data_IF_470815410299
#
_entry.id   IF_470815410299
#
_cell.length_a   1.000
_cell.length_b   1.000
_cell.length_c   1.000
_cell.angle_alpha   90.00
_cell.angle_beta   90.00
_cell.angle_gamma   90.00
#
_symmetry.space_group_name_H-M   'P 1'
#
loop_
_entity.id
_entity.type
_entity.pdbx_description
1 polymer ?
2 non-polymer ?
3 non-polymer ?
4 water ?
#
# COMPACT_ATOMS: atom_id res chain seq x y z
N UNK A 1 12.99 24.08 -7.23
CA UNK A 1 13.70 22.82 -7.36
C UNK A 1 13.59 22.28 -8.78
N UNK A 2 14.54 21.43 -9.16
CA UNK A 2 14.55 20.84 -10.50
C UNK A 2 14.75 19.34 -10.46
N UNK A 3 13.90 18.62 -11.20
CA UNK A 3 14.03 17.19 -11.36
C UNK A 3 14.37 16.91 -12.83
N UNK A 4 15.47 16.20 -13.06
CA UNK A 4 15.91 15.92 -14.42
C UNK A 4 16.20 14.44 -14.60
N UNK A 5 15.72 13.90 -15.71
CA UNK A 5 16.06 12.55 -16.12
C UNK A 5 16.93 12.68 -17.36
N UNK A 6 18.03 11.94 -17.40
CA UNK A 6 18.93 12.00 -18.55
C UNK A 6 19.22 10.63 -19.15
N UNK A 7 19.03 10.53 -20.47
CA UNK A 7 19.43 9.34 -21.21
C UNK A 7 18.85 8.03 -20.68
N UNK A 8 17.63 8.09 -20.15
CA UNK A 8 16.98 6.89 -19.65
C UNK A 8 16.77 5.87 -20.76
N UNK A 9 17.03 4.61 -20.45
CA UNK A 9 16.78 3.53 -21.38
C UNK A 9 16.28 2.31 -20.62
N UNK A 10 15.31 1.61 -21.20
CA UNK A 10 14.80 0.37 -20.61
C UNK A 10 14.39 -0.59 -21.72
N UNK A 11 14.81 -1.85 -21.59
CA UNK A 11 14.41 -2.89 -22.52
C UNK A 11 13.76 -4.04 -21.77
N UNK A 12 12.78 -4.67 -22.42
CA UNK A 12 12.17 -5.89 -21.89
C UNK A 12 12.38 -7.01 -22.88
N UNK A 13 13.14 -8.03 -22.47
CA UNK A 13 13.48 -9.14 -23.35
C UNK A 13 14.16 -8.63 -24.60
N UNK A 14 14.92 -7.55 -24.48
CA UNK A 14 15.63 -6.98 -25.60
C UNK A 14 14.88 -5.88 -26.34
N UNK A 15 13.56 -5.87 -26.21
CA UNK A 15 12.74 -4.85 -26.86
C UNK A 15 12.96 -3.51 -26.17
N UNK A 16 13.45 -2.53 -26.92
CA UNK A 16 13.71 -1.21 -26.34
C UNK A 16 12.43 -0.39 -26.23
N UNK A 17 11.89 -0.28 -25.03
CA UNK A 17 10.63 0.43 -24.84
C UNK A 17 10.82 1.87 -24.41
N UNK A 18 12.02 2.18 -23.93
CA UNK A 18 12.42 3.56 -23.65
C UNK A 18 13.88 3.70 -24.05
N UNK A 19 14.20 4.71 -24.85
CA UNK A 19 15.55 4.88 -25.37
C UNK A 19 15.98 6.35 -25.42
N UNK A 20 17.07 6.65 -24.72
CA UNK A 20 17.65 8.00 -24.71
C UNK A 20 16.61 9.06 -24.37
N UNK A 21 15.84 8.82 -23.31
CA UNK A 21 14.85 9.81 -22.89
C UNK A 21 15.41 10.75 -21.83
N UNK A 22 15.39 12.04 -22.13
CA UNK A 22 15.81 13.06 -21.18
C UNK A 22 14.69 14.09 -21.01
N UNK A 23 14.44 14.52 -19.78
CA UNK A 23 13.42 15.52 -19.55
C UNK A 23 13.66 16.24 -18.24
N UNK A 24 13.04 17.42 -18.11
CA UNK A 24 13.18 18.23 -16.92
C UNK A 24 11.81 18.70 -16.46
N UNK A 25 11.63 18.79 -15.15
CA UNK A 25 10.46 19.45 -14.62
C UNK A 25 10.88 20.32 -13.46
N UNK A 26 10.42 21.56 -13.46
CA UNK A 26 10.77 22.51 -12.41
C UNK A 26 9.56 22.82 -11.53
N UNK A 27 9.83 23.20 -10.29
CA UNK A 27 8.79 23.69 -9.40
C UNK A 27 7.95 24.74 -10.13
N UNK A 28 6.63 24.63 -10.00
CA UNK A 28 5.73 25.66 -10.49
C UNK A 28 5.38 25.62 -11.96
N UNK A 29 5.51 24.46 -12.60
CA UNK A 29 5.05 24.31 -13.97
C UNK A 29 4.37 22.95 -14.14
N UNK A 30 3.52 22.85 -15.16
CA UNK A 30 2.95 21.57 -15.56
C UNK A 30 3.61 21.16 -16.88
N UNK A 31 4.28 20.01 -16.85
CA UNK A 31 5.00 19.50 -18.01
C UNK A 31 4.38 18.19 -18.45
N UNK A 32 4.09 18.08 -19.74
CA UNK A 32 3.50 16.86 -20.27
C UNK A 32 4.53 15.89 -20.81
N UNK A 33 4.25 14.60 -20.64
CA UNK A 33 4.93 13.53 -21.36
C UNK A 33 3.82 12.79 -22.07
N UNK A 34 3.65 13.07 -23.36
CA UNK A 34 2.45 12.65 -24.07
C UNK A 34 2.77 11.78 -25.28
N UNK A 35 1.96 10.75 -25.49
CA UNK A 35 2.15 9.86 -26.62
C UNK A 35 1.20 8.68 -26.53
N UNK A 36 1.11 7.87 -27.60
CA UNK A 36 0.15 6.76 -27.64
C UNK A 36 0.37 5.68 -26.57
N UNK A 37 -0.66 4.88 -26.33
CA UNK A 37 -0.51 3.70 -25.50
C UNK A 37 0.71 2.93 -25.98
N UNK A 38 1.56 2.51 -25.05
CA UNK A 38 2.73 1.71 -25.35
C UNK A 38 3.99 2.50 -25.68
N UNK A 39 3.91 3.82 -25.66
CA UNK A 39 5.03 4.65 -26.10
C UNK A 39 6.21 4.61 -25.12
N UNK A 40 5.94 4.25 -23.86
CA UNK A 40 6.98 4.18 -22.85
C UNK A 40 6.84 5.19 -21.73
N UNK A 41 5.64 5.75 -21.58
CA UNK A 41 5.42 6.80 -20.59
C UNK A 41 5.54 6.27 -19.16
N UNK A 42 4.80 5.20 -18.87
CA UNK A 42 4.84 4.62 -17.54
C UNK A 42 6.23 4.08 -17.21
N UNK A 43 6.85 3.44 -18.17
CA UNK A 43 8.18 2.89 -17.93
C UNK A 43 9.15 4.00 -17.56
N UNK A 44 9.05 5.13 -18.26
CA UNK A 44 9.84 6.30 -17.92
C UNK A 44 9.57 6.76 -16.48
N UNK A 45 8.30 6.87 -16.11
CA UNK A 45 7.95 7.23 -14.73
C UNK A 45 8.56 6.23 -13.74
N UNK A 46 8.49 4.94 -14.06
CA UNK A 46 9.02 3.91 -13.18
C UNK A 46 10.50 4.15 -12.90
N UNK A 47 11.25 4.52 -13.94
CA UNK A 47 12.68 4.73 -13.78
C UNK A 47 12.99 5.98 -12.96
N UNK A 48 12.12 6.98 -13.05
CA UNK A 48 12.31 8.22 -12.31
C UNK A 48 11.97 7.98 -10.84
N UNK A 49 10.90 7.24 -10.59
CA UNK A 49 10.45 6.97 -9.22
C UNK A 49 11.34 5.97 -8.49
N UNK A 50 11.88 5.00 -9.25
CA UNK A 50 12.72 3.98 -8.67
C UNK A 50 12.02 2.63 -8.57
N UNK A 51 10.99 2.44 -9.39
CA UNK A 51 10.17 1.23 -9.35
C UNK A 51 10.74 0.10 -10.22
N UNK A 52 11.35 0.45 -11.35
CA UNK A 52 12.08 -0.54 -12.15
C UNK A 52 13.53 -0.12 -12.34
N UNK A 53 14.43 -1.11 -12.42
CA UNK A 53 15.83 -0.82 -12.72
C UNK A 53 15.96 -0.21 -14.11
N UNK A 54 16.77 0.84 -14.24
CA UNK A 54 17.05 1.40 -15.54
C UNK A 54 18.19 0.63 -16.21
N UNK A 55 18.21 0.58 -17.53
CA UNK A 55 19.30 -0.04 -18.26
C UNK A 55 20.41 0.98 -18.49
N UNK A 56 20.03 2.24 -18.43
CA UNK A 56 20.96 3.34 -18.62
C UNK A 56 20.29 4.63 -18.15
N UNK A 57 21.10 5.66 -17.90
CA UNK A 57 20.57 6.97 -17.61
C UNK A 57 20.83 7.43 -16.19
N UNK A 58 20.44 8.67 -15.92
CA UNK A 58 20.66 9.27 -14.62
C UNK A 58 19.44 10.02 -14.14
N UNK A 59 19.20 9.97 -12.83
CA UNK A 59 18.15 10.76 -12.23
C UNK A 59 18.78 11.80 -11.32
N UNK A 60 18.41 13.06 -11.51
CA UNK A 60 19.06 14.15 -10.80
C UNK A 60 18.03 15.09 -10.17
N UNK A 61 18.22 15.39 -8.90
CA UNK A 61 17.45 16.45 -8.26
C UNK A 61 18.39 17.58 -7.86
N UNK A 62 18.15 18.74 -8.43
CA UNK A 62 19.05 19.88 -8.25
C UNK A 62 20.46 19.48 -8.67
N UNK A 63 21.43 19.60 -7.77
CA UNK A 63 22.81 19.28 -8.13
C UNK A 63 23.11 17.79 -7.94
N UNK A 64 22.27 17.12 -7.15
CA UNK A 64 22.56 15.76 -6.71
C UNK A 64 22.04 14.69 -7.68
N UNK A 65 22.93 13.80 -8.09
CA UNK A 65 22.50 12.61 -8.82
C UNK A 65 22.00 11.58 -7.83
N UNK A 66 20.73 11.21 -7.95
CA UNK A 66 20.09 10.30 -7.00
C UNK A 66 19.81 8.94 -7.62
N UNK A 67 20.51 8.64 -8.70
CA UNK A 67 20.30 7.40 -9.44
C UNK A 67 20.43 6.17 -8.55
N UNK A 68 21.37 6.20 -7.61
CA UNK A 68 21.61 5.06 -6.74
C UNK A 68 20.69 5.00 -5.52
N UNK A 69 19.86 6.02 -5.35
CA UNK A 69 18.93 6.06 -4.21
C UNK A 69 17.74 5.14 -4.42
N UNK A 70 17.40 4.35 -3.39
CA UNK A 70 16.19 3.52 -3.41
C UNK A 70 14.94 4.39 -3.48
N UNK A 71 13.82 3.77 -3.88
CA UNK A 71 12.54 4.44 -3.99
C UNK A 71 12.21 5.30 -2.76
N UNK A 72 12.36 4.74 -1.57
CA UNK A 72 11.96 5.45 -0.35
C UNK A 72 12.79 6.72 -0.14
N UNK A 73 14.06 6.67 -0.53
CA UNK A 73 14.95 7.81 -0.35
C UNK A 73 14.65 8.90 -1.38
N UNK A 74 14.37 8.50 -2.61
CA UNK A 74 13.97 9.45 -3.64
C UNK A 74 12.67 10.16 -3.24
N UNK A 75 11.74 9.41 -2.65
CA UNK A 75 10.49 9.99 -2.20
C UNK A 75 10.74 11.06 -1.14
N UNK A 76 11.62 10.75 -0.18
CA UNK A 76 12.00 11.70 0.85
C UNK A 76 12.61 12.97 0.24
N UNK A 77 13.32 12.79 -0.87
CA UNK A 77 13.98 13.91 -1.55
C UNK A 77 12.97 14.77 -2.33
N UNK A 78 11.74 14.30 -2.44
CA UNK A 78 10.68 15.11 -3.00
C UNK A 78 9.90 14.54 -4.17
N UNK A 79 10.20 13.31 -4.59
CA UNK A 79 9.44 12.71 -5.68
C UNK A 79 8.14 12.07 -5.21
N UNK A 80 7.01 12.58 -5.73
CA UNK A 80 5.70 12.02 -5.47
C UNK A 80 5.18 11.39 -6.74
N UNK A 81 4.23 10.46 -6.59
CA UNK A 81 3.84 9.61 -7.71
C UNK A 81 2.42 9.07 -7.60
N UNK A 82 1.64 9.32 -8.65
CA UNK A 82 0.32 8.73 -8.82
C UNK A 82 0.36 7.66 -9.88
N UNK A 83 0.20 6.39 -9.48
CA UNK A 83 0.19 5.31 -10.47
C UNK A 83 -0.99 5.39 -11.43
N UNK A 84 -0.79 4.86 -12.63
CA UNK A 84 -1.85 4.78 -13.62
C UNK A 84 -2.96 3.84 -13.16
N UNK A 85 -2.57 2.68 -12.65
CA UNK A 85 -3.55 1.72 -12.13
C UNK A 85 -4.12 2.20 -10.80
N UNK A 86 -5.29 1.69 -10.44
CA UNK A 86 -5.87 2.04 -9.14
C UNK A 86 -4.88 1.78 -8.01
N UNK A 87 -4.79 2.71 -7.06
CA UNK A 87 -3.88 2.55 -5.92
C UNK A 87 -4.60 2.75 -4.60
N UNK A 88 -5.87 3.16 -4.65
CA UNK A 88 -6.63 3.35 -3.42
C UNK A 88 -6.83 2.02 -2.70
N UNK A 89 -6.87 2.05 -1.37
CA UNK A 89 -7.24 0.86 -0.60
C UNK A 89 -8.75 0.73 -0.68
N UNK A 90 -9.22 -0.25 -1.44
CA UNK A 90 -10.64 -0.38 -1.73
C UNK A 90 -11.53 -0.68 -0.51
N UNK A 91 -10.99 -1.36 0.49
CA UNK A 91 -11.79 -1.71 1.66
C UNK A 91 -11.83 -0.57 2.69
N UNK A 92 -10.94 0.41 2.54
CA UNK A 92 -10.82 1.47 3.53
C UNK A 92 -11.55 2.73 3.14
N UNK A 93 -12.03 3.48 4.14
CA UNK A 93 -12.65 4.76 3.88
C UNK A 93 -11.66 5.75 3.31
N UNK A 94 -12.18 6.87 2.82
CA UNK A 94 -11.35 7.95 2.33
C UNK A 94 -10.42 8.40 3.45
N UNK A 95 -10.97 8.63 4.64
CA UNK A 95 -10.18 9.08 5.77
C UNK A 95 -9.06 8.08 6.11
N UNK A 96 -9.41 6.80 6.16
CA UNK A 96 -8.41 5.79 6.54
C UNK A 96 -7.34 5.64 5.46
N UNK A 97 -7.72 5.84 4.20
CA UNK A 97 -6.74 5.89 3.13
C UNK A 97 -5.72 6.99 3.35
N UNK A 98 -6.20 8.17 3.73
CA UNK A 98 -5.30 9.30 3.91
C UNK A 98 -4.45 9.13 5.16
N UNK A 99 -5.07 8.65 6.24
CA UNK A 99 -4.30 8.50 7.47
C UNK A 99 -3.22 7.44 7.33
N UNK A 100 -3.45 6.43 6.48
CA UNK A 100 -2.44 5.40 6.28
C UNK A 100 -1.18 6.03 5.72
N UNK A 101 -1.32 6.87 4.69
CA UNK A 101 -0.16 7.52 4.09
C UNK A 101 0.46 8.56 5.01
N UNK A 102 -0.38 9.28 5.75
CA UNK A 102 0.12 10.33 6.63
C UNK A 102 0.98 9.82 7.79
N UNK A 103 0.97 8.52 8.04
CA UNK A 103 1.84 7.97 9.07
C UNK A 103 3.31 8.09 8.74
N UNK A 104 3.65 8.38 7.49
CA UNK A 104 5.05 8.56 7.14
C UNK A 104 5.53 9.96 7.47
N UNK A 105 4.61 10.82 7.90
CA UNK A 105 4.96 12.20 8.20
C UNK A 105 5.52 12.35 9.61
N UNK A 106 6.78 11.94 9.77
CA UNK A 106 7.42 11.98 11.08
C UNK A 106 7.66 13.41 11.57
N UNK A 107 7.45 14.40 10.70
CA UNK A 107 7.58 15.80 11.08
C UNK A 107 6.32 16.33 11.76
N UNK A 108 5.23 15.59 11.66
CA UNK A 108 3.95 15.99 12.22
C UNK A 108 3.57 15.14 13.43
N UNK A 109 2.93 15.77 14.41
CA UNK A 109 2.31 15.01 15.50
C UNK A 109 1.08 14.26 15.00
N UNK A 110 0.60 13.33 15.82
CA UNK A 110 -0.62 12.58 15.46
C UNK A 110 -1.78 13.53 15.16
N UNK A 111 -1.96 14.53 16.01
CA UNK A 111 -3.02 15.51 15.82
C UNK A 111 -2.82 16.30 14.53
N UNK A 112 -1.57 16.62 14.23
CA UNK A 112 -1.27 17.37 13.02
C UNK A 112 -1.51 16.54 11.76
N UNK A 113 -1.27 15.23 11.86
CA UNK A 113 -1.61 14.34 10.76
C UNK A 113 -3.11 14.31 10.52
N UNK A 114 -3.89 14.27 11.59
CA UNK A 114 -5.34 14.35 11.48
C UNK A 114 -5.76 15.66 10.84
N UNK A 115 -5.14 16.76 11.28
CA UNK A 115 -5.40 18.06 10.69
C UNK A 115 -5.10 18.05 9.20
N UNK A 116 -3.98 17.44 8.82
CA UNK A 116 -3.59 17.43 7.43
C UNK A 116 -4.59 16.63 6.59
N UNK A 117 -5.10 15.53 7.14
CA UNK A 117 -6.08 14.72 6.40
C UNK A 117 -7.33 15.53 6.12
N UNK A 118 -7.78 16.29 7.13
CA UNK A 118 -8.94 17.15 6.94
C UNK A 118 -8.68 18.22 5.89
N UNK A 119 -7.50 18.82 5.94
CA UNK A 119 -7.11 19.81 4.94
C UNK A 119 -7.14 19.21 3.54
N UNK A 120 -6.51 18.05 3.39
CA UNK A 120 -6.47 17.37 2.11
C UNK A 120 -7.86 17.01 1.59
N UNK A 121 -8.73 16.56 2.49
CA UNK A 121 -10.08 16.24 2.03
C UNK A 121 -10.79 17.48 1.49
N UNK A 122 -10.61 18.61 2.18
CA UNK A 122 -11.21 19.86 1.71
C UNK A 122 -10.61 20.30 0.38
N UNK A 123 -9.28 20.25 0.28
CA UNK A 123 -8.59 20.71 -0.93
C UNK A 123 -8.97 19.90 -2.17
N UNK A 124 -9.24 18.62 -1.96
CA UNK A 124 -9.55 17.71 -3.07
C UNK A 124 -11.04 17.44 -3.24
N UNK A 125 -11.87 18.18 -2.51
CA UNK A 125 -13.32 18.07 -2.65
C UNK A 125 -13.82 16.65 -2.39
N UNK A 126 -13.34 16.04 -1.32
CA UNK A 126 -13.76 14.69 -0.94
C UNK A 126 -14.16 14.60 0.53
N UNK A 127 -14.29 15.74 1.19
CA UNK A 127 -14.59 15.71 2.63
C UNK A 127 -15.99 15.14 2.91
N UNK A 128 -16.89 15.20 1.93
CA UNK A 128 -18.21 14.60 2.09
C UNK A 128 -18.17 13.08 2.01
N UNK A 129 -17.01 12.53 1.62
CA UNK A 129 -16.84 11.10 1.41
C UNK A 129 -15.92 10.49 2.48
N UNK A 130 -15.69 11.26 3.54
CA UNK A 130 -14.78 10.87 4.62
C UNK A 130 -14.89 9.38 4.98
N UNK A 131 -16.09 8.91 5.26
CA UNK A 131 -16.28 7.55 5.75
C UNK A 131 -16.69 6.56 4.65
N UNK A 132 -16.67 7.00 3.40
CA UNK A 132 -17.01 6.13 2.28
C UNK A 132 -15.87 5.19 1.92
N UNK A 133 -16.21 3.92 1.71
CA UNK A 133 -15.23 2.92 1.32
C UNK A 133 -14.72 3.23 -0.07
N UNK A 134 -13.42 3.02 -0.29
CA UNK A 134 -12.82 3.24 -1.59
C UNK A 134 -13.57 2.54 -2.71
N UNK A 135 -14.02 1.32 -2.45
CA UNK A 135 -14.74 0.54 -3.46
C UNK A 135 -16.03 1.19 -3.93
N UNK A 136 -16.63 2.02 -3.08
CA UNK A 136 -17.92 2.62 -3.37
C UNK A 136 -17.81 3.89 -4.24
N UNK A 137 -16.59 4.40 -4.39
CA UNK A 137 -16.37 5.65 -5.08
C UNK A 137 -16.39 5.52 -6.60
N UNK A 138 -16.83 6.57 -7.27
CA UNK A 138 -16.71 6.64 -8.72
C UNK A 138 -15.24 6.74 -9.13
N UNK A 139 -14.97 6.56 -10.40
CA UNK A 139 -13.62 6.72 -10.90
C UNK A 139 -13.03 8.08 -10.58
N UNK A 140 -13.82 9.13 -10.81
CA UNK A 140 -13.38 10.49 -10.53
C UNK A 140 -13.11 10.73 -9.05
N UNK A 141 -13.98 10.24 -8.19
CA UNK A 141 -13.78 10.35 -6.75
C UNK A 141 -12.54 9.60 -6.29
N UNK A 142 -12.37 8.38 -6.79
CA UNK A 142 -11.20 7.59 -6.44
C UNK A 142 -9.92 8.31 -6.84
N UNK A 143 -9.92 8.87 -8.05
CA UNK A 143 -8.75 9.60 -8.52
C UNK A 143 -8.42 10.78 -7.61
N UNK A 144 -9.44 11.50 -7.13
CA UNK A 144 -9.17 12.59 -6.21
C UNK A 144 -8.53 12.07 -4.92
N UNK A 145 -9.02 10.95 -4.41
CA UNK A 145 -8.42 10.36 -3.22
C UNK A 145 -6.99 9.93 -3.47
N UNK A 146 -6.73 9.32 -4.64
CA UNK A 146 -5.39 8.88 -4.96
C UNK A 146 -4.40 10.03 -5.11
N UNK A 147 -4.84 11.14 -5.71
CA UNK A 147 -3.96 12.29 -5.82
C UNK A 147 -3.70 12.87 -4.43
N UNK A 148 -4.74 12.91 -3.59
CA UNK A 148 -4.57 13.38 -2.21
C UNK A 148 -3.57 12.49 -1.47
N UNK A 149 -3.66 11.18 -1.67
CA UNK A 149 -2.71 10.25 -1.05
C UNK A 149 -1.27 10.57 -1.47
N UNK A 150 -1.08 10.89 -2.74
CA UNK A 150 0.26 11.21 -3.22
C UNK A 150 0.79 12.47 -2.56
N UNK A 151 -0.10 13.43 -2.33
CA UNK A 151 0.26 14.72 -1.78
C UNK A 151 0.51 14.66 -0.27
N UNK A 152 -0.09 13.67 0.38
CA UNK A 152 0.07 13.52 1.82
C UNK A 152 1.55 13.38 2.22
N UNK A 153 2.37 12.92 1.29
CA UNK A 153 3.79 12.75 1.56
C UNK A 153 4.60 14.04 1.39
N UNK A 154 3.91 15.13 1.07
CA UNK A 154 4.55 16.44 0.93
C UNK A 154 5.70 16.48 -0.09
N UNK A 155 5.42 16.13 -1.35
CA UNK A 155 6.44 16.11 -2.40
C UNK A 155 6.70 17.48 -3.03
N UNK A 156 7.85 17.61 -3.68
CA UNK A 156 8.18 18.80 -4.44
C UNK A 156 7.78 18.61 -5.90
N UNK A 157 7.79 17.36 -6.35
CA UNK A 157 7.45 17.00 -7.72
C UNK A 157 6.38 15.95 -7.65
N UNK A 158 5.38 16.06 -8.52
CA UNK A 158 4.35 15.03 -8.57
C UNK A 158 4.23 14.48 -9.99
N UNK A 159 4.50 13.18 -10.12
CA UNK A 159 4.37 12.49 -11.38
C UNK A 159 2.99 11.86 -11.48
N UNK A 160 2.13 12.45 -12.31
CA UNK A 160 0.76 11.97 -12.46
C UNK A 160 0.65 11.10 -13.71
N UNK A 161 0.49 9.79 -13.51
CA UNK A 161 0.41 8.88 -14.65
C UNK A 161 -1.05 8.70 -15.05
N UNK A 162 -1.45 9.41 -16.11
CA UNK A 162 -2.81 9.39 -16.63
C UNK A 162 -3.87 9.61 -15.56
N UNK A 163 -3.85 10.79 -14.92
CA UNK A 163 -4.79 11.09 -13.84
C UNK A 163 -6.26 11.08 -14.29
N UNK A 164 -6.50 11.17 -15.60
CA UNK A 164 -7.87 11.22 -16.11
C UNK A 164 -8.41 9.86 -16.54
N UNK A 165 -7.57 8.84 -16.49
CA UNK A 165 -7.99 7.51 -16.89
C UNK A 165 -9.07 6.97 -15.96
N UNK A 166 -10.19 6.53 -16.53
CA UNK A 166 -11.28 5.96 -15.77
C UNK A 166 -12.15 7.00 -15.10
N UNK A 167 -11.99 8.25 -15.51
CA UNK A 167 -12.72 9.37 -14.94
C UNK A 167 -13.75 9.89 -15.93
N UNK A 168 -15.00 10.03 -15.49
CA UNK A 168 -16.06 10.54 -16.36
C UNK A 168 -15.74 11.97 -16.79
N UNK A 169 -16.20 12.35 -18.00
CA UNK A 169 -15.92 13.68 -18.57
C UNK A 169 -16.21 14.82 -17.60
N UNK A 170 -17.22 14.67 -16.76
CA UNK A 170 -17.58 15.72 -15.80
C UNK A 170 -16.53 15.86 -14.71
N UNK A 171 -16.13 14.73 -14.12
CA UNK A 171 -15.14 14.73 -13.04
C UNK A 171 -13.77 15.23 -13.50
N UNK A 172 -13.50 15.11 -14.80
CA UNK A 172 -12.22 15.54 -15.36
C UNK A 172 -11.97 17.03 -15.15
N UNK A 173 -13.04 17.82 -15.24
CA UNK A 173 -12.92 19.26 -15.06
C UNK A 173 -12.32 19.62 -13.70
N UNK A 174 -12.84 19.01 -12.64
CA UNK A 174 -12.36 19.34 -11.30
C UNK A 174 -10.92 18.87 -11.09
N UNK A 175 -10.59 17.72 -11.64
CA UNK A 175 -9.23 17.18 -11.48
C UNK A 175 -8.22 18.09 -12.18
N UNK A 176 -8.58 18.60 -13.36
CA UNK A 176 -7.70 19.53 -14.06
C UNK A 176 -7.45 20.77 -13.21
N UNK A 177 -8.51 21.25 -12.56
CA UNK A 177 -8.39 22.46 -11.75
C UNK A 177 -7.55 22.21 -10.51
N UNK A 178 -7.72 21.03 -9.91
CA UNK A 178 -6.87 20.62 -8.80
C UNK A 178 -5.39 20.59 -9.23
N UNK A 179 -5.11 19.99 -10.37
CA UNK A 179 -3.75 19.93 -10.89
C UNK A 179 -3.20 21.34 -11.12
N UNK A 180 -4.02 22.22 -11.68
CA UNK A 180 -3.59 23.59 -11.88
C UNK A 180 -3.30 24.25 -10.53
N UNK A 181 -4.11 23.93 -9.53
CA UNK A 181 -3.90 24.42 -8.17
C UNK A 181 -2.58 23.93 -7.60
N UNK A 182 -2.24 22.67 -7.88
CA UNK A 182 -0.98 22.11 -7.41
C UNK A 182 0.19 22.90 -7.96
N UNK A 183 0.12 23.20 -9.25
CA UNK A 183 1.16 23.99 -9.91
C UNK A 183 1.28 25.38 -9.27
N UNK A 184 0.13 25.99 -9.01
CA UNK A 184 0.09 27.32 -8.39
C UNK A 184 0.71 27.29 -7.01
N UNK A 185 0.58 26.16 -6.32
CA UNK A 185 1.11 25.99 -4.98
C UNK A 185 2.62 25.73 -4.97
N UNK A 186 3.20 25.60 -6.16
CA UNK A 186 4.63 25.47 -6.29
C UNK A 186 5.14 24.07 -6.58
N UNK A 187 4.21 23.14 -6.80
CA UNK A 187 4.59 21.78 -7.20
C UNK A 187 5.08 21.78 -8.64
N UNK A 188 6.06 20.93 -8.92
CA UNK A 188 6.43 20.64 -10.29
C UNK A 188 5.59 19.44 -10.67
N UNK A 189 4.83 19.57 -11.75
CA UNK A 189 3.91 18.52 -12.16
C UNK A 189 4.33 17.93 -13.51
N UNK A 190 4.55 16.61 -13.53
CA UNK A 190 4.83 15.91 -14.78
C UNK A 190 3.67 14.96 -15.02
N UNK A 191 3.01 15.12 -16.16
CA UNK A 191 1.74 14.45 -16.42
C UNK A 191 1.76 13.71 -17.74
N UNK A 192 1.29 12.46 -17.73
CA UNK A 192 1.21 11.65 -18.94
C UNK A 192 -0.23 11.53 -19.44
N UNK A 193 -0.35 11.29 -20.74
CA UNK A 193 -1.64 11.02 -21.38
C UNK A 193 -1.41 10.53 -22.80
N UNK A 194 -2.37 9.78 -23.32
CA UNK A 194 -2.38 9.45 -24.74
C UNK A 194 -3.26 10.46 -25.48
N UNK A 195 -4.18 11.10 -24.77
CA UNK A 195 -4.99 12.15 -25.37
C UNK A 195 -4.23 13.47 -25.40
N UNK A 196 -3.49 13.68 -26.48
CA UNK A 196 -2.57 14.81 -26.57
C UNK A 196 -3.24 16.15 -26.34
N UNK A 197 -4.27 16.44 -27.13
CA UNK A 197 -4.92 17.75 -27.11
C UNK A 197 -5.53 18.07 -25.74
N UNK A 198 -6.20 17.09 -25.15
CA UNK A 198 -6.86 17.30 -23.86
C UNK A 198 -5.87 17.73 -22.78
N UNK A 199 -4.78 16.97 -22.64
CA UNK A 199 -3.80 17.24 -21.59
C UNK A 199 -2.84 18.38 -21.97
N UNK A 200 -2.54 18.50 -23.26
CA UNK A 200 -1.65 19.55 -23.72
C UNK A 200 -2.18 20.91 -23.29
N UNK A 201 -3.50 21.06 -23.35
CA UNK A 201 -4.15 22.33 -23.01
C UNK A 201 -3.82 22.80 -21.60
N UNK A 202 -3.54 21.86 -20.70
CA UNK A 202 -3.24 22.20 -19.31
C UNK A 202 -1.73 22.23 -19.04
N UNK A 203 -0.94 21.95 -20.07
CA UNK A 203 0.52 21.97 -19.93
C UNK A 203 1.09 23.32 -20.32
N UNK A 204 2.16 23.72 -19.64
CA UNK A 204 2.93 24.88 -20.08
C UNK A 204 3.83 24.48 -21.25
N UNK A 205 4.32 23.25 -21.19
CA UNK A 205 5.14 22.70 -22.27
C UNK A 205 5.03 21.18 -22.17
N UNK A 206 5.40 20.49 -23.24
CA UNK A 206 5.29 19.04 -23.24
C UNK A 206 6.33 18.39 -24.13
N UNK A 207 6.70 17.17 -23.75
CA UNK A 207 7.51 16.29 -24.58
C UNK A 207 6.56 15.29 -25.21
N UNK A 208 6.75 15.02 -26.50
CA UNK A 208 5.98 13.98 -27.16
C UNK A 208 6.84 12.73 -27.34
N UNK A 209 6.32 11.58 -26.92
CA UNK A 209 7.05 10.32 -27.08
C UNK A 209 6.33 9.38 -28.04
N UNK A 210 7.12 8.65 -28.83
CA UNK A 210 6.61 7.67 -29.76
C UNK A 210 7.56 6.48 -29.80
N UNK A 211 7.02 5.29 -29.55
CA UNK A 211 7.80 4.06 -29.60
C UNK A 211 9.14 4.15 -28.85
N UNK A 212 9.12 4.76 -27.67
CA UNK A 212 10.30 4.77 -26.82
C UNK A 212 11.18 5.99 -26.95
N UNK A 213 10.90 6.84 -27.95
CA UNK A 213 11.76 7.98 -28.25
C UNK A 213 11.04 9.31 -28.10
N UNK A 214 11.76 10.31 -27.61
CA UNK A 214 11.25 11.68 -27.59
C UNK A 214 11.34 12.21 -29.00
N UNK A 215 10.24 12.75 -29.52
CA UNK A 215 10.26 13.24 -30.90
C UNK A 215 10.06 14.74 -30.99
N UNK A 216 9.60 15.36 -29.91
CA UNK A 216 9.35 16.78 -29.94
C UNK A 216 9.20 17.36 -28.54
N UNK A 217 9.48 18.65 -28.42
CA UNK A 217 9.20 19.40 -27.20
C UNK A 217 8.78 20.81 -27.55
N UNK A 218 7.81 21.33 -26.81
CA UNK A 218 7.42 22.71 -26.99
C UNK A 218 6.15 23.06 -26.24
N UNK A 219 5.68 24.27 -26.49
CA UNK A 219 4.42 24.73 -25.92
C UNK A 219 3.30 24.03 -26.69
N UNK A 220 2.06 24.10 -26.17
CA UNK A 220 0.96 23.44 -26.89
C UNK A 220 0.82 23.86 -28.35
N UNK A 221 0.93 25.15 -28.65
CA UNK A 221 0.79 25.60 -30.03
C UNK A 221 1.95 25.11 -30.90
N UNK A 222 3.14 25.08 -30.32
CA UNK A 222 4.32 24.58 -31.03
C UNK A 222 4.17 23.11 -31.38
N UNK A 223 3.70 22.33 -30.40
CA UNK A 223 3.53 20.90 -30.59
C UNK A 223 2.46 20.56 -31.63
N UNK A 224 1.38 21.33 -31.63
CA UNK A 224 0.27 21.06 -32.56
C UNK A 224 0.60 21.46 -33.99
N UNK A 225 1.71 22.18 -34.18
CA UNK A 225 2.12 22.64 -35.50
C UNK A 225 3.43 22.00 -35.91
N UNK A 226 3.95 21.12 -35.05
CA UNK A 226 5.23 20.46 -35.31
C UNK A 226 5.05 19.31 -36.29
N UNK A 227 5.78 19.33 -37.41
CA UNK A 227 5.63 18.29 -38.42
C UNK A 227 6.07 16.91 -37.92
N UNK A 228 7.08 16.87 -37.05
CA UNK A 228 7.56 15.61 -36.51
C UNK A 228 6.47 14.94 -35.70
N UNK A 229 5.64 15.76 -35.05
CA UNK A 229 4.53 15.26 -34.27
C UNK A 229 3.39 14.82 -35.18
N UNK A 230 3.08 15.65 -36.17
CA UNK A 230 2.03 15.33 -37.14
C UNK A 230 2.36 14.01 -37.79
N UNK A 231 3.64 13.83 -38.08
CA UNK A 231 4.16 12.69 -38.81
C UNK A 231 3.82 11.34 -38.17
N UNK A 232 3.59 11.32 -36.86
CA UNK A 232 3.29 10.06 -36.17
C UNK A 232 1.81 9.92 -35.85
N UNK A 233 1.02 10.90 -36.26
CA UNK A 233 -0.42 10.86 -36.08
C UNK A 233 -1.16 10.95 -37.41
N UNK A 234 -0.52 10.45 -38.47
CA UNK A 234 -1.10 10.49 -39.81
C UNK A 234 -2.26 9.49 -39.96
N UNK B 1 0.99 -8.04 27.46
CA UNK B 1 -0.14 -7.28 26.96
C UNK B 1 -1.31 -8.22 26.65
N UNK B 2 -2.52 -7.67 26.64
CA UNK B 2 -3.71 -8.47 26.36
C UNK B 2 -4.59 -7.78 25.33
N UNK B 3 -4.97 -8.51 24.30
CA UNK B 3 -5.93 -8.03 23.32
C UNK B 3 -7.21 -8.85 23.44
N UNK B 4 -8.34 -8.17 23.62
CA UNK B 4 -9.59 -8.87 23.83
C UNK B 4 -10.66 -8.35 22.87
N UNK B 5 -11.39 -9.28 22.25
CA UNK B 5 -12.59 -8.92 21.52
C UNK B 5 -13.77 -9.52 22.29
N UNK B 6 -14.76 -8.70 22.59
CA UNK B 6 -15.91 -9.16 23.37
C UNK B 6 -17.20 -9.00 22.59
N UNK B 7 -17.97 -10.08 22.49
CA UNK B 7 -19.33 -9.99 21.95
C UNK B 7 -19.42 -9.39 20.54
N UNK B 8 -18.46 -9.72 19.70
CA UNK B 8 -18.48 -9.18 18.34
C UNK B 8 -19.63 -9.73 17.51
N UNK B 9 -20.22 -8.87 16.70
CA UNK B 9 -21.26 -9.31 15.80
C UNK B 9 -21.17 -8.51 14.51
N UNK B 10 -21.42 -9.18 13.39
CA UNK B 10 -21.46 -8.54 12.09
C UNK B 10 -22.50 -9.24 11.21
N UNK B 11 -23.35 -8.45 10.57
CA UNK B 11 -24.29 -8.99 9.60
C UNK B 11 -24.12 -8.29 8.26
N UNK B 12 -24.40 -9.02 7.19
CA UNK B 12 -24.41 -8.45 5.84
C UNK B 12 -25.77 -8.70 5.24
N UNK B 13 -26.47 -7.61 4.90
CA UNK B 13 -27.83 -7.69 4.38
C UNK B 13 -28.71 -8.61 5.22
N UNK B 14 -28.58 -8.49 6.54
CA UNK B 14 -29.43 -9.22 7.46
C UNK B 14 -28.89 -10.58 7.87
N UNK B 15 -27.89 -11.08 7.15
CA UNK B 15 -27.30 -12.37 7.45
C UNK B 15 -26.19 -12.21 8.48
N UNK B 16 -26.35 -12.81 9.64
CA UNK B 16 -25.37 -12.71 10.72
C UNK B 16 -24.19 -13.64 10.46
N UNK B 17 -23.05 -13.09 10.05
CA UNK B 17 -21.91 -13.93 9.70
C UNK B 17 -20.92 -14.07 10.86
N UNK B 18 -21.01 -13.16 11.82
CA UNK B 18 -20.34 -13.31 13.11
C UNK B 18 -21.35 -12.95 14.18
N UNK B 19 -21.49 -13.80 15.18
CA UNK B 19 -22.42 -13.52 16.26
C UNK B 19 -21.89 -13.92 17.63
N UNK B 20 -21.75 -12.93 18.50
CA UNK B 20 -21.38 -13.16 19.90
C UNK B 20 -20.04 -13.86 20.02
N UNK B 21 -19.06 -13.38 19.25
CA UNK B 21 -17.71 -13.94 19.27
C UNK B 21 -16.84 -13.17 20.27
N UNK B 22 -16.29 -13.90 21.24
CA UNK B 22 -15.38 -13.32 22.21
C UNK B 22 -14.11 -14.12 22.26
N UNK B 23 -12.96 -13.43 22.24
CA UNK B 23 -11.68 -14.11 22.31
C UNK B 23 -10.62 -13.20 22.90
N UNK B 24 -9.55 -13.81 23.38
CA UNK B 24 -8.46 -13.05 23.97
C UNK B 24 -7.13 -13.62 23.51
N UNK B 25 -6.13 -12.74 23.40
CA UNK B 25 -4.78 -13.18 23.08
C UNK B 25 -3.80 -12.38 23.93
N UNK B 26 -2.84 -13.09 24.53
CA UNK B 26 -1.85 -12.43 25.37
C UNK B 26 -0.48 -12.47 24.71
N UNK B 27 0.37 -11.52 25.09
CA UNK B 27 1.77 -11.54 24.71
C UNK B 27 2.36 -12.90 25.03
N UNK B 28 3.16 -13.43 24.10
CA UNK B 28 3.88 -14.67 24.36
C UNK B 28 3.08 -15.95 24.18
N UNK B 29 1.96 -15.87 23.47
CA UNK B 29 1.26 -17.09 23.10
C UNK B 29 0.77 -17.04 21.68
N UNK B 30 0.55 -18.22 21.11
CA UNK B 30 -0.04 -18.34 19.79
C UNK B 30 -1.46 -18.86 19.98
N UNK B 31 -2.44 -18.06 19.55
CA UNK B 31 -3.84 -18.42 19.73
C UNK B 31 -4.47 -18.62 18.35
N UNK B 32 -5.19 -19.73 18.18
CA UNK B 32 -5.88 -19.99 16.94
C UNK B 32 -7.32 -19.54 16.92
N UNK B 33 -7.75 -19.07 15.75
CA UNK B 33 -9.16 -18.88 15.45
C UNK B 33 -9.38 -19.75 14.22
N UNK B 34 -9.93 -20.93 14.46
CA UNK B 34 -9.93 -21.99 13.46
C UNK B 34 -11.35 -22.42 13.11
N UNK B 35 -11.58 -22.68 11.83
CA UNK B 35 -12.89 -23.10 11.38
C UNK B 35 -12.98 -23.10 9.88
N UNK B 36 -14.07 -23.64 9.33
CA UNK B 36 -14.20 -23.82 7.88
C UNK B 36 -14.30 -22.51 7.11
N UNK B 37 -14.03 -22.59 5.80
CA UNK B 37 -14.27 -21.45 4.92
C UNK B 37 -15.68 -20.92 5.13
N UNK B 38 -15.78 -19.62 5.33
CA UNK B 38 -17.06 -18.96 5.51
C UNK B 38 -17.53 -18.86 6.96
N UNK B 39 -16.71 -19.34 7.90
CA UNK B 39 -17.11 -19.37 9.31
C UNK B 39 -17.15 -17.99 9.96
N UNK B 40 -16.44 -17.04 9.37
CA UNK B 40 -16.41 -15.69 9.90
C UNK B 40 -15.08 -15.27 10.49
N UNK B 41 -14.02 -15.98 10.14
CA UNK B 41 -12.68 -15.70 10.67
C UNK B 41 -12.14 -14.36 10.20
N UNK B 42 -12.12 -14.15 8.90
CA UNK B 42 -11.65 -12.88 8.36
C UNK B 42 -12.51 -11.69 8.82
N UNK B 43 -13.82 -11.88 8.88
CA UNK B 43 -14.71 -10.80 9.32
C UNK B 43 -14.39 -10.43 10.76
N UNK B 44 -14.09 -11.43 11.57
CA UNK B 44 -13.70 -11.18 12.95
C UNK B 44 -12.40 -10.37 12.97
N UNK B 45 -11.42 -10.78 12.18
CA UNK B 45 -10.17 -10.03 12.13
C UNK B 45 -10.42 -8.59 11.68
N UNK B 46 -11.26 -8.42 10.66
CA UNK B 46 -11.58 -7.08 10.16
C UNK B 46 -12.12 -6.21 11.30
N UNK B 47 -12.96 -6.79 12.15
CA UNK B 47 -13.52 -6.00 13.23
C UNK B 47 -12.50 -5.64 14.29
N UNK B 48 -11.52 -6.52 14.51
CA UNK B 48 -10.47 -6.23 15.48
C UNK B 48 -9.51 -5.17 14.95
N UNK B 49 -9.15 -5.30 13.68
CA UNK B 49 -8.21 -4.39 13.03
C UNK B 49 -8.83 -3.01 12.79
N UNK B 50 -10.12 -2.99 12.49
CA UNK B 50 -10.80 -1.75 12.14
C UNK B 50 -11.09 -1.60 10.66
N UNK B 51 -11.08 -2.70 9.93
CA UNK B 51 -11.35 -2.69 8.49
C UNK B 51 -12.83 -2.68 8.17
N UNK B 52 -13.66 -3.26 9.04
CA UNK B 52 -15.10 -3.14 8.87
C UNK B 52 -15.71 -2.72 10.19
N UNK B 53 -16.80 -1.94 10.12
CA UNK B 53 -17.46 -1.54 11.37
C UNK B 53 -18.14 -2.73 12.01
N UNK B 54 -18.09 -2.80 13.34
CA UNK B 54 -18.78 -3.85 14.06
C UNK B 54 -20.26 -3.52 14.22
N UNK B 55 -21.11 -4.52 14.17
CA UNK B 55 -22.53 -4.31 14.47
C UNK B 55 -22.76 -4.31 15.98
N UNK B 56 -21.88 -4.98 16.70
CA UNK B 56 -21.89 -5.01 18.16
C UNK B 56 -20.53 -5.48 18.64
N UNK B 57 -20.22 -5.20 19.90
CA UNK B 57 -19.02 -5.73 20.53
C UNK B 57 -18.00 -4.67 20.92
N UNK B 58 -16.91 -5.13 21.53
CA UNK B 58 -15.88 -4.23 22.02
C UNK B 58 -14.49 -4.79 21.73
N UNK B 59 -13.56 -3.91 21.42
CA UNK B 59 -12.17 -4.28 21.26
C UNK B 59 -11.39 -3.59 22.36
N UNK B 60 -10.62 -4.36 23.11
CA UNK B 60 -9.92 -3.85 24.29
C UNK B 60 -8.46 -4.24 24.25
N UNK B 61 -7.56 -3.29 24.51
CA UNK B 61 -6.14 -3.61 24.69
C UNK B 61 -5.74 -3.13 26.08
N UNK B 62 -5.19 -4.03 26.88
CA UNK B 62 -4.73 -3.67 28.22
C UNK B 62 -5.75 -2.83 28.99
N UNK B 63 -6.98 -3.32 29.03
CA UNK B 63 -8.05 -2.71 29.82
C UNK B 63 -8.52 -1.34 29.32
N UNK B 64 -8.07 -0.96 28.14
CA UNK B 64 -8.58 0.25 27.48
C UNK B 64 -9.43 -0.14 26.29
N UNK B 65 -10.68 0.30 26.29
CA UNK B 65 -11.56 0.02 25.17
C UNK B 65 -11.20 0.90 23.99
N UNK B 66 -10.82 0.27 22.88
CA UNK B 66 -10.36 1.02 21.72
C UNK B 66 -11.31 0.87 20.54
N UNK B 67 -12.53 0.45 20.83
CA UNK B 67 -13.55 0.22 19.80
C UNK B 67 -13.76 1.43 18.90
N UNK B 68 -13.67 2.63 19.48
CA UNK B 68 -13.92 3.85 18.73
C UNK B 68 -12.71 4.35 17.94
N UNK B 69 -11.56 3.73 18.17
CA UNK B 69 -10.34 4.17 17.48
C UNK B 69 -10.33 3.73 16.03
N UNK B 70 -9.91 4.63 15.13
CA UNK B 70 -9.79 4.23 13.72
C UNK B 70 -8.61 3.28 13.51
N UNK B 71 -8.58 2.66 12.33
CA UNK B 71 -7.53 1.72 11.94
C UNK B 71 -6.11 2.17 12.31
N UNK B 72 -5.72 3.39 11.91
CA UNK B 72 -4.33 3.80 12.09
C UNK B 72 -3.98 3.93 13.57
N UNK B 73 -4.96 4.32 14.37
CA UNK B 73 -4.75 4.50 15.80
C UNK B 73 -4.67 3.16 16.53
N UNK B 74 -5.49 2.20 16.10
CA UNK B 74 -5.38 0.87 16.67
C UNK B 74 -4.04 0.24 16.32
N UNK B 75 -3.57 0.48 15.09
CA UNK B 75 -2.27 0.00 14.68
C UNK B 75 -1.16 0.56 15.58
N UNK B 76 -1.21 1.87 15.83
CA UNK B 76 -0.22 2.51 16.68
C UNK B 76 -0.27 1.95 18.09
N UNK B 77 -1.46 1.52 18.52
CA UNK B 77 -1.63 0.97 19.86
C UNK B 77 -1.18 -0.48 19.96
N UNK B 78 -0.81 -1.07 18.83
CA UNK B 78 -0.19 -2.37 18.83
C UNK B 78 -0.76 -3.48 17.95
N UNK B 79 -1.82 -3.20 17.21
CA UNK B 79 -2.42 -4.25 16.38
C UNK B 79 -1.75 -4.31 15.02
N UNK B 80 -1.19 -5.46 14.70
CA UNK B 80 -0.62 -5.72 13.38
C UNK B 80 -1.43 -6.77 12.65
N UNK B 81 -1.33 -6.79 11.33
CA UNK B 81 -2.27 -7.57 10.56
C UNK B 81 -1.69 -8.01 9.22
N UNK B 82 -1.76 -9.32 8.98
CA UNK B 82 -1.40 -9.91 7.70
C UNK B 82 -2.68 -10.35 7.00
N UNK B 83 -3.01 -9.68 5.89
CA UNK B 83 -4.18 -10.05 5.10
C UNK B 83 -4.08 -11.45 4.51
N UNK B 84 -5.24 -12.05 4.32
CA UNK B 84 -5.37 -13.35 3.72
C UNK B 84 -4.93 -13.30 2.25
N UNK B 85 -5.39 -12.29 1.54
CA UNK B 85 -5.00 -12.09 0.14
C UNK B 85 -3.56 -11.60 0.05
N UNK B 86 -2.97 -11.71 -1.14
CA UNK B 86 -1.60 -11.23 -1.36
C UNK B 86 -1.52 -9.74 -1.04
N UNK B 87 -0.44 -9.32 -0.38
CA UNK B 87 -0.30 -7.91 0.01
C UNK B 87 1.07 -7.30 -0.35
N UNK B 88 1.98 -8.15 -0.81
CA UNK B 88 3.30 -7.66 -1.23
C UNK B 88 3.19 -6.79 -2.47
N UNK B 89 4.07 -5.79 -2.58
CA UNK B 89 4.17 -5.03 -3.82
C UNK B 89 5.06 -5.80 -4.80
N UNK B 90 4.44 -6.29 -5.86
CA UNK B 90 5.11 -7.25 -6.75
C UNK B 90 6.29 -6.66 -7.52
N UNK B 91 6.21 -5.36 -7.82
CA UNK B 91 7.25 -4.72 -8.61
C UNK B 91 8.45 -4.27 -7.77
N UNK B 92 8.27 -4.26 -6.45
CA UNK B 92 9.32 -3.77 -5.55
C UNK B 92 10.16 -4.90 -4.98
N UNK B 93 11.44 -4.64 -4.80
CA UNK B 93 12.34 -5.59 -4.16
C UNK B 93 11.87 -5.86 -2.73
N UNK B 94 12.44 -6.89 -2.11
CA UNK B 94 12.14 -7.18 -0.72
C UNK B 94 12.50 -5.98 0.15
N UNK B 95 13.67 -5.41 -0.12
CA UNK B 95 14.14 -4.26 0.62
C UNK B 95 13.17 -3.08 0.50
N UNK B 96 12.74 -2.78 -0.71
CA UNK B 96 11.80 -1.68 -0.93
C UNK B 96 10.44 -1.95 -0.29
N UNK B 97 10.00 -3.21 -0.29
CA UNK B 97 8.77 -3.58 0.39
C UNK B 97 8.81 -3.30 1.87
N UNK B 98 9.95 -3.60 2.48
CA UNK B 98 10.15 -3.39 3.91
C UNK B 98 10.35 -1.93 4.26
N UNK B 99 11.15 -1.22 3.47
CA UNK B 99 11.42 0.18 3.75
C UNK B 99 10.15 1.02 3.60
N UNK B 100 9.24 0.56 2.74
CA UNK B 100 7.96 1.23 2.55
C UNK B 100 7.21 1.29 3.87
N UNK B 101 7.13 0.16 4.56
CA UNK B 101 6.45 0.13 5.85
C UNK B 101 7.28 0.84 6.91
N UNK B 102 8.61 0.70 6.83
CA UNK B 102 9.46 1.31 7.85
C UNK B 102 9.40 2.83 7.89
N UNK B 103 8.84 3.43 6.84
CA UNK B 103 8.65 4.88 6.83
C UNK B 103 7.68 5.40 7.89
N UNK B 104 6.86 4.51 8.44
CA UNK B 104 5.91 4.92 9.47
C UNK B 104 6.51 4.84 10.87
N UNK B 105 7.77 4.43 10.96
CA UNK B 105 8.43 4.33 12.26
C UNK B 105 9.03 5.67 12.67
N UNK B 106 8.16 6.57 13.13
CA UNK B 106 8.58 7.88 13.58
C UNK B 106 9.43 7.82 14.85
N UNK B 107 9.55 6.62 15.41
CA UNK B 107 10.39 6.41 16.58
C UNK B 107 11.81 6.03 16.19
N UNK B 108 12.05 5.83 14.90
CA UNK B 108 13.37 5.44 14.41
C UNK B 108 13.97 6.47 13.47
N UNK B 109 15.27 6.69 13.58
CA UNK B 109 15.97 7.55 12.64
C UNK B 109 16.15 6.81 11.31
N UNK B 110 16.62 7.52 10.29
CA UNK B 110 16.82 6.93 8.98
C UNK B 110 17.75 5.72 9.05
N UNK B 111 18.86 5.86 9.77
CA UNK B 111 19.79 4.75 9.91
C UNK B 111 19.19 3.60 10.71
N UNK B 112 18.48 3.92 11.78
CA UNK B 112 17.84 2.89 12.59
C UNK B 112 16.82 2.11 11.75
N UNK B 113 16.16 2.79 10.83
CA UNK B 113 15.23 2.12 9.92
C UNK B 113 15.99 1.18 9.00
N UNK B 114 17.13 1.64 8.49
CA UNK B 114 17.96 0.78 7.66
C UNK B 114 18.38 -0.46 8.43
N UNK B 115 18.76 -0.29 9.69
CA UNK B 115 19.19 -1.41 10.52
C UNK B 115 18.04 -2.40 10.73
N UNK B 116 16.85 -1.86 10.99
CA UNK B 116 15.69 -2.71 11.23
C UNK B 116 15.37 -3.56 10.00
N UNK B 117 15.48 -2.96 8.82
CA UNK B 117 15.26 -3.68 7.57
C UNK B 117 16.22 -4.85 7.49
N UNK B 118 17.49 -4.59 7.76
CA UNK B 118 18.49 -5.66 7.75
C UNK B 118 18.14 -6.78 8.73
N UNK B 119 17.76 -6.39 9.95
CA UNK B 119 17.40 -7.34 10.98
C UNK B 119 16.19 -8.18 10.58
N UNK B 120 15.16 -7.52 10.05
CA UNK B 120 13.98 -8.24 9.60
C UNK B 120 14.31 -9.24 8.49
N UNK B 121 15.10 -8.81 7.52
CA UNK B 121 15.46 -9.71 6.43
C UNK B 121 16.19 -10.96 6.94
N UNK B 122 17.07 -10.78 7.91
CA UNK B 122 17.80 -11.90 8.49
C UNK B 122 16.89 -12.80 9.34
N UNK B 123 16.04 -12.18 10.13
CA UNK B 123 15.14 -12.91 11.00
C UNK B 123 14.18 -13.77 10.18
N UNK B 124 13.79 -13.27 9.02
CA UNK B 124 12.82 -13.96 8.17
C UNK B 124 13.47 -14.77 7.04
N UNK B 125 14.79 -14.86 7.07
CA UNK B 125 15.55 -15.67 6.11
C UNK B 125 15.28 -15.25 4.66
N UNK B 126 15.32 -13.95 4.40
CA UNK B 126 15.05 -13.43 3.07
C UNK B 126 16.09 -12.40 2.63
N UNK B 127 17.19 -12.32 3.37
CA UNK B 127 18.18 -11.28 3.10
C UNK B 127 18.89 -11.52 1.77
N UNK B 128 18.97 -12.78 1.36
CA UNK B 128 19.54 -13.12 0.06
C UNK B 128 18.60 -12.68 -1.06
N UNK B 129 17.40 -12.26 -0.68
CA UNK B 129 16.38 -11.83 -1.65
C UNK B 129 16.22 -10.32 -1.62
N UNK B 130 17.12 -9.64 -0.94
CA UNK B 130 17.05 -8.18 -0.74
C UNK B 130 16.63 -7.39 -1.98
N UNK B 131 17.27 -7.68 -3.10
CA UNK B 131 17.01 -6.92 -4.32
C UNK B 131 16.09 -7.63 -5.31
N UNK B 132 15.58 -8.80 -4.91
CA UNK B 132 14.66 -9.56 -5.76
C UNK B 132 13.26 -8.96 -5.75
N UNK B 133 12.67 -8.80 -6.92
CA UNK B 133 11.31 -8.28 -7.01
C UNK B 133 10.31 -9.22 -6.36
N UNK B 134 9.25 -8.65 -5.79
CA UNK B 134 8.21 -9.44 -5.16
C UNK B 134 7.66 -10.50 -6.11
N UNK B 135 7.60 -10.15 -7.39
CA UNK B 135 6.98 -11.02 -8.39
C UNK B 135 7.85 -12.23 -8.75
N UNK B 136 9.13 -12.18 -8.40
CA UNK B 136 10.05 -13.28 -8.71
C UNK B 136 10.13 -14.28 -7.57
N UNK B 137 9.40 -14.02 -6.49
CA UNK B 137 9.44 -14.85 -5.30
C UNK B 137 8.41 -15.97 -5.33
N UNK B 138 8.72 -17.09 -4.69
CA UNK B 138 7.76 -18.17 -4.51
C UNK B 138 6.67 -17.72 -3.55
N UNK B 139 5.58 -18.48 -3.49
CA UNK B 139 4.50 -18.19 -2.57
C UNK B 139 5.00 -18.12 -1.13
N UNK B 140 5.86 -19.06 -0.78
CA UNK B 140 6.45 -19.10 0.55
C UNK B 140 7.35 -17.93 0.86
N UNK B 141 8.14 -17.51 -0.13
CA UNK B 141 9.03 -16.37 0.06
C UNK B 141 8.21 -15.10 0.19
N UNK B 142 7.24 -14.94 -0.70
CA UNK B 142 6.32 -13.81 -0.66
C UNK B 142 5.65 -13.69 0.72
N UNK B 143 5.18 -14.82 1.24
CA UNK B 143 4.50 -14.83 2.54
C UNK B 143 5.44 -14.37 3.64
N UNK B 144 6.70 -14.82 3.58
CA UNK B 144 7.69 -14.40 4.57
C UNK B 144 7.89 -12.89 4.52
N UNK B 145 7.97 -12.35 3.30
CA UNK B 145 8.09 -10.91 3.12
C UNK B 145 6.89 -10.19 3.69
N UNK B 146 5.70 -10.75 3.47
CA UNK B 146 4.48 -10.10 3.91
C UNK B 146 4.38 -10.08 5.43
N UNK B 147 4.82 -11.16 6.06
CA UNK B 147 4.83 -11.17 7.51
C UNK B 147 5.87 -10.19 8.03
N UNK B 148 7.03 -10.18 7.39
CA UNK B 148 8.06 -9.20 7.70
C UNK B 148 7.52 -7.77 7.63
N UNK B 149 6.78 -7.47 6.56
CA UNK B 149 6.16 -6.15 6.40
C UNK B 149 5.26 -5.83 7.60
N UNK B 150 4.47 -6.81 8.02
CA UNK B 150 3.58 -6.62 9.15
C UNK B 150 4.37 -6.37 10.43
N UNK B 151 5.51 -7.06 10.57
CA UNK B 151 6.35 -6.90 11.76
C UNK B 151 7.12 -5.59 11.78
N UNK B 152 7.38 -5.03 10.60
CA UNK B 152 8.10 -3.76 10.49
C UNK B 152 7.39 -2.61 11.22
N UNK B 153 6.09 -2.78 11.45
CA UNK B 153 5.30 -1.74 12.12
C UNK B 153 5.40 -1.82 13.63
N UNK B 154 6.15 -2.81 14.12
CA UNK B 154 6.40 -3.01 15.54
C UNK B 154 5.14 -3.23 16.36
N UNK B 155 4.32 -4.21 15.96
CA UNK B 155 3.08 -4.47 16.70
C UNK B 155 3.30 -5.25 17.99
N UNK B 156 2.32 -5.20 18.87
CA UNK B 156 2.31 -6.02 20.07
C UNK B 156 1.56 -7.32 19.80
N UNK B 157 0.59 -7.24 18.89
CA UNK B 157 -0.23 -8.41 18.52
C UNK B 157 -0.24 -8.51 17.01
N UNK B 158 -0.03 -9.69 16.49
CA UNK B 158 -0.06 -9.86 15.05
C UNK B 158 -1.17 -10.83 14.69
N UNK B 159 -2.09 -10.36 13.86
CA UNK B 159 -3.20 -11.16 13.40
C UNK B 159 -2.84 -11.72 12.03
N UNK B 160 -2.55 -13.01 11.99
CA UNK B 160 -2.13 -13.66 10.76
C UNK B 160 -3.30 -14.41 10.13
N UNK B 161 -3.84 -13.85 9.05
CA UNK B 161 -4.99 -14.47 8.39
C UNK B 161 -4.52 -15.48 7.34
N UNK B 162 -4.58 -16.76 7.72
CA UNK B 162 -4.17 -17.89 6.90
C UNK B 162 -2.77 -17.75 6.29
N UNK B 163 -1.76 -17.67 7.17
CA UNK B 163 -0.37 -17.47 6.73
C UNK B 163 0.18 -18.62 5.89
N UNK B 164 -0.46 -19.79 5.92
CA UNK B 164 0.07 -20.95 5.22
C UNK B 164 -0.58 -21.17 3.86
N UNK B 165 -1.62 -20.41 3.57
CA UNK B 165 -2.33 -20.55 2.31
C UNK B 165 -1.43 -20.18 1.13
N UNK B 166 -1.35 -21.07 0.15
CA UNK B 166 -0.58 -20.80 -1.06
C UNK B 166 0.92 -20.97 -0.92
N UNK B 167 1.37 -21.59 0.16
CA UNK B 167 2.80 -21.82 0.34
C UNK B 167 3.15 -23.30 0.36
N UNK B 168 4.34 -23.62 -0.13
CA UNK B 168 4.79 -25.00 -0.23
C UNK B 168 5.06 -25.59 1.16
N UNK B 169 4.96 -26.93 1.28
CA UNK B 169 5.15 -27.64 2.54
C UNK B 169 6.44 -27.25 3.27
N UNK B 170 7.51 -27.01 2.53
CA UNK B 170 8.79 -26.67 3.15
C UNK B 170 8.78 -25.26 3.72
N UNK B 171 8.17 -24.33 3.00
CA UNK B 171 8.03 -22.96 3.48
C UNK B 171 7.12 -22.91 4.71
N UNK B 172 6.17 -23.83 4.79
CA UNK B 172 5.28 -23.89 5.95
C UNK B 172 6.08 -24.16 7.21
N UNK B 173 6.98 -25.14 7.13
CA UNK B 173 7.80 -25.49 8.27
C UNK B 173 8.56 -24.27 8.78
N UNK B 174 9.12 -23.49 7.86
CA UNK B 174 9.91 -22.33 8.24
C UNK B 174 9.03 -21.21 8.81
N UNK B 175 7.87 -21.01 8.18
CA UNK B 175 6.96 -19.97 8.64
C UNK B 175 6.45 -20.30 10.05
N UNK B 176 6.20 -21.58 10.30
CA UNK B 176 5.79 -22.00 11.63
C UNK B 176 6.88 -21.70 12.66
N UNK B 177 8.13 -22.01 12.31
CA UNK B 177 9.23 -21.78 13.25
C UNK B 177 9.43 -20.29 13.47
N UNK B 178 9.24 -19.51 12.41
CA UNK B 178 9.30 -18.05 12.51
C UNK B 178 8.22 -17.51 13.44
N UNK B 179 7.01 -18.04 13.32
CA UNK B 179 5.90 -17.61 14.16
C UNK B 179 6.18 -17.97 15.61
N UNK B 180 6.77 -19.13 15.83
CA UNK B 180 7.13 -19.55 17.18
C UNK B 180 8.16 -18.59 17.76
N UNK B 181 9.08 -18.12 16.93
CA UNK B 181 10.07 -17.15 17.38
C UNK B 181 9.41 -15.82 17.75
N UNK B 182 8.40 -15.41 16.99
CA UNK B 182 7.67 -14.19 17.30
C UNK B 182 7.05 -14.30 18.68
N UNK B 183 6.45 -15.45 18.97
CA UNK B 183 5.86 -15.71 20.28
C UNK B 183 6.92 -15.63 21.37
N UNK B 184 8.07 -16.26 21.12
CA UNK B 184 9.17 -16.26 22.09
C UNK B 184 9.69 -14.85 22.34
N UNK B 185 9.56 -13.98 21.33
CA UNK B 185 9.99 -12.60 21.42
C UNK B 185 8.98 -11.72 22.15
N UNK B 186 7.82 -12.29 22.46
CA UNK B 186 6.84 -11.59 23.26
C UNK B 186 5.61 -11.10 22.52
N UNK B 187 5.52 -11.40 21.22
CA UNK B 187 4.33 -11.02 20.48
C UNK B 187 3.15 -11.91 20.87
N UNK B 188 1.95 -11.34 20.84
CA UNK B 188 0.75 -12.15 20.91
C UNK B 188 0.38 -12.46 19.48
N UNK B 189 0.20 -13.74 19.17
CA UNK B 189 -0.08 -14.13 17.80
C UNK B 189 -1.48 -14.71 17.70
N UNK B 190 -2.30 -14.18 16.80
CA UNK B 190 -3.63 -14.69 16.55
C UNK B 190 -3.64 -15.20 15.10
N UNK B 191 -3.85 -16.50 14.92
CA UNK B 191 -3.71 -17.11 13.61
C UNK B 191 -5.01 -17.82 13.19
N UNK B 192 -5.42 -17.60 11.94
CA UNK B 192 -6.58 -18.31 11.41
C UNK B 192 -6.18 -19.42 10.44
N UNK B 193 -7.05 -20.40 10.33
CA UNK B 193 -6.88 -21.47 9.36
C UNK B 193 -8.17 -22.27 9.32
N UNK B 194 -8.41 -22.94 8.20
CA UNK B 194 -9.54 -23.86 8.09
C UNK B 194 -9.06 -25.29 8.34
N UNK B 195 -7.76 -25.51 8.18
CA UNK B 195 -7.15 -26.80 8.48
C UNK B 195 -6.89 -26.91 9.97
N UNK B 196 -7.89 -27.36 10.71
CA UNK B 196 -7.86 -27.28 12.17
C UNK B 196 -6.73 -28.10 12.81
N UNK B 197 -6.64 -29.37 12.45
CA UNK B 197 -5.63 -30.25 13.04
C UNK B 197 -4.21 -29.74 12.84
N UNK B 198 -3.91 -29.27 11.63
CA UNK B 198 -2.57 -28.81 11.30
C UNK B 198 -2.13 -27.59 12.11
N UNK B 199 -2.91 -26.51 12.03
CA UNK B 199 -2.56 -25.28 12.73
C UNK B 199 -2.73 -25.41 14.25
N UNK B 200 -3.71 -26.21 14.67
CA UNK B 200 -3.98 -26.38 16.09
C UNK B 200 -2.70 -26.79 16.83
N UNK B 201 -1.87 -27.59 16.16
CA UNK B 201 -0.66 -28.12 16.77
C UNK B 201 0.35 -27.04 17.17
N UNK B 202 0.28 -25.86 16.56
CA UNK B 202 1.22 -24.79 16.87
C UNK B 202 0.63 -23.79 17.86
N UNK B 203 -0.62 -24.04 18.27
CA UNK B 203 -1.32 -23.14 19.17
C UNK B 203 -1.22 -23.53 20.64
N UNK B 204 -1.06 -22.53 21.52
CA UNK B 204 -1.13 -22.78 22.95
C UNK B 204 -2.59 -23.04 23.31
N UNK B 205 -3.49 -22.36 22.61
CA UNK B 205 -4.91 -22.63 22.72
C UNK B 205 -5.62 -22.02 21.53
N UNK B 206 -6.90 -22.35 21.38
CA UNK B 206 -7.60 -21.93 20.19
C UNK B 206 -9.09 -21.81 20.40
N UNK B 207 -9.71 -21.04 19.51
CA UNK B 207 -11.15 -20.88 19.45
C UNK B 207 -11.63 -21.48 18.15
N UNK B 208 -12.62 -22.38 18.23
CA UNK B 208 -13.17 -22.99 17.04
C UNK B 208 -14.45 -22.28 16.65
N UNK B 209 -14.50 -21.80 15.42
CA UNK B 209 -15.66 -21.10 14.91
C UNK B 209 -16.41 -21.93 13.89
N UNK B 210 -17.73 -21.75 13.86
CA UNK B 210 -18.56 -22.38 12.86
C UNK B 210 -19.84 -21.57 12.71
N UNK B 211 -20.18 -21.20 11.48
CA UNK B 211 -21.41 -20.45 11.22
C UNK B 211 -21.48 -19.17 12.05
N UNK B 212 -20.35 -18.48 12.18
CA UNK B 212 -20.30 -17.21 12.87
C UNK B 212 -20.30 -17.33 14.38
N UNK B 213 -20.30 -18.55 14.90
CA UNK B 213 -20.32 -18.77 16.35
C UNK B 213 -19.10 -19.52 16.86
N UNK B 214 -18.68 -19.20 18.08
CA UNK B 214 -17.65 -19.99 18.74
C UNK B 214 -18.28 -21.24 19.31
N UNK B 215 -17.71 -22.40 19.00
CA UNK B 215 -18.30 -23.65 19.46
C UNK B 215 -17.40 -24.38 20.45
N UNK B 216 -16.14 -23.95 20.54
CA UNK B 216 -15.21 -24.56 21.47
C UNK B 216 -13.99 -23.67 21.67
N UNK B 217 -13.37 -23.79 22.83
CA UNK B 217 -12.11 -23.11 23.07
C UNK B 217 -11.31 -23.81 24.14
N UNK B 218 -9.98 -23.70 24.05
CA UNK B 218 -9.10 -24.33 25.01
C UNK B 218 -7.80 -24.77 24.38
N UNK B 219 -7.03 -25.54 25.13
CA UNK B 219 -5.79 -26.12 24.62
C UNK B 219 -6.10 -27.11 23.52
N UNK B 220 -5.09 -27.48 22.72
CA UNK B 220 -5.25 -28.46 21.65
C UNK B 220 -5.83 -29.77 22.15
N UNK B 221 -5.35 -30.26 23.29
CA UNK B 221 -5.84 -31.52 23.83
C UNK B 221 -7.31 -31.42 24.21
N UNK B 222 -7.69 -30.33 24.85
CA UNK B 222 -9.09 -30.10 25.24
C UNK B 222 -10.00 -30.04 24.02
N UNK B 223 -9.53 -29.38 22.96
CA UNK B 223 -10.33 -29.22 21.75
C UNK B 223 -10.46 -30.52 20.96
N UNK B 224 -9.36 -31.26 20.87
CA UNK B 224 -9.35 -32.51 20.12
C UNK B 224 -10.10 -33.63 20.84
N UNK B 225 -10.43 -33.39 22.10
CA UNK B 225 -11.24 -34.33 22.87
C UNK B 225 -12.68 -33.81 22.96
N UNK B 226 -12.88 -32.58 22.52
CA UNK B 226 -14.18 -31.93 22.62
C UNK B 226 -15.26 -32.68 21.82
N UNK B 227 -16.45 -32.74 22.38
CA UNK B 227 -17.56 -33.46 21.76
C UNK B 227 -18.31 -32.59 20.77
N UNK B 228 -18.37 -31.29 21.05
CA UNK B 228 -19.10 -30.35 20.21
C UNK B 228 -18.34 -30.08 18.90
N UNK B 229 -17.02 -30.18 18.95
CA UNK B 229 -16.20 -29.98 17.76
C UNK B 229 -16.40 -31.12 16.78
N UNK B 230 -16.73 -32.30 17.29
CA UNK B 230 -16.98 -33.47 16.47
C UNK B 230 -17.83 -33.12 15.25
#
# INVERSE_FOLDING_TARGET
>A
ATLTAKNLAKAYKGRRVVEDVSLTVNSGEIVGLLGPNGAGKTTTFYMVVGIVPRDAGNIIIDDDDISLLPLHARARRGIGYLPQEASIFRRLSVYDNLMAVLQIRDDLSAEQREDRANELMEEFHIEHLRDSMGQSLSGGERRRVEIARALAANPKFILLDEPFAGVDPISVIDIKRIIEHLRDSGLGVLITDHNVRETLAVCERAYIVSQGHLIAHGTPTEILQDEHVKRVYLGEDFRLEHHHHHHHH
>B
ATLTAKNLAKAYKGRRVVEDVSLTVNSGEIVGLLGPNGAGKTTTFYMVVGIVPRDAGNIIIDDDDISLLPLHARARRGIGYLPQEASIFRRLSVYDNLMAVLQIRDDLSAEQREDRANELMEEFHIEHLRDSMGQSLSGGERRRVEIARALAANPKFILLDEPFAGVDPISVIDIKRIIEHLRDSGLGVLITDHNVRETLAVCERAYIVSQGHLIAHGTPTEILQDEHVKRVYLGEDFRLEHHHHHHHH
#
